data_IF_411666731706
#
_entry.id   IF_411666731706
#
_cell.length_a   1.000
_cell.length_b   1.000
_cell.length_c   1.000
_cell.angle_alpha   90.00
_cell.angle_beta   90.00
_cell.angle_gamma   90.00
#
_symmetry.space_group_name_H-M   'P 1'
#
loop_
_entity.id
_entity.type
_entity.pdbx_description
1 polymer ?
#
# COMPACT_ATOMS: atom_id res chain seq x y z
N UNK A 1 -51.96 53.49 -52.71
CA UNK A 1 -50.73 52.60 -52.97
C UNK A 1 -49.93 52.39 -51.53
N UNK A 2 -50.59 51.60 -50.60
CA UNK A 2 -49.46 50.91 -49.98
C UNK A 2 -48.69 51.60 -49.23
N UNK A 3 -48.08 51.39 -47.51
CA UNK A 3 -47.54 51.40 -46.90
C UNK A 3 -47.02 52.71 -46.21
N UNK A 4 -46.77 52.75 -44.65
CA UNK A 4 -46.39 52.14 -43.51
C UNK A 4 -47.22 52.90 -42.31
N UNK A 5 -47.46 52.32 -41.47
CA UNK A 5 -47.62 52.77 -40.39
C UNK A 5 -46.45 52.47 -39.48
N UNK A 6 -46.27 53.91 -38.62
CA UNK A 6 -45.05 53.81 -36.97
C UNK A 6 -45.44 53.64 -35.93
N UNK A 7 -45.55 52.57 -35.25
CA UNK A 7 -45.92 52.27 -34.21
C UNK A 7 -44.79 52.56 -33.11
N UNK A 8 -44.93 53.41 -32.32
CA UNK A 8 -43.96 53.48 -31.08
C UNK A 8 -44.58 53.04 -29.87
N UNK A 9 -43.60 51.43 -30.00
CA UNK A 9 -43.74 50.78 -28.63
C UNK A 9 -42.29 51.17 -27.66
N UNK A 10 -42.74 51.34 -26.53
CA UNK A 10 -42.18 51.28 -25.24
C UNK A 10 -41.41 49.66 -24.70
N UNK A 11 -40.44 49.49 -24.55
CA UNK A 11 -40.51 48.51 -24.05
C UNK A 11 -39.85 48.46 -23.18
N UNK A 12 -40.61 48.21 -21.89
CA UNK A 12 -40.14 48.14 -20.31
C UNK A 12 -39.20 46.88 -19.79
N UNK A 13 -37.66 47.31 -19.58
CA UNK A 13 -36.98 45.80 -19.57
C UNK A 13 -36.93 45.80 -17.90
N UNK A 14 -37.86 44.63 -17.56
CA UNK A 14 -37.43 44.11 -16.23
C UNK A 14 -36.17 42.97 -15.77
N UNK A 15 -34.83 43.38 -15.68
CA UNK A 15 -34.28 42.98 -15.07
C UNK A 15 -34.17 41.78 -13.49
N UNK A 16 -34.26 40.38 -14.34
CA UNK A 16 -34.60 39.74 -13.39
C UNK A 16 -32.77 39.43 -13.07
N UNK A 17 -32.40 39.44 -11.37
CA UNK A 17 -31.34 39.13 -11.06
C UNK A 17 -31.29 37.88 -10.35
N UNK A 18 -31.04 37.02 -11.39
CA UNK A 18 -30.86 35.64 -10.34
C UNK A 18 -29.69 35.57 -9.27
N UNK A 19 -29.47 35.17 -8.21
CA UNK A 19 -28.36 35.32 -7.37
C UNK A 19 -27.75 33.52 -7.88
N UNK A 20 -26.75 33.62 -8.20
CA UNK A 20 -26.04 32.53 -8.36
C UNK A 20 -25.37 32.06 -6.99
N UNK A 21 -25.71 31.29 -6.39
CA UNK A 21 -25.37 30.80 -5.36
C UNK A 21 -23.72 30.23 -5.74
N UNK A 22 -22.69 30.87 -5.25
CA UNK A 22 -21.48 29.90 -5.75
C UNK A 22 -21.54 28.89 -4.57
N UNK A 23 -21.56 27.81 -5.14
CA UNK A 23 -21.02 26.36 -4.67
C UNK A 23 -19.57 26.84 -4.40
N UNK A 24 -19.07 26.58 -3.19
CA UNK A 24 -17.33 26.59 -3.00
C UNK A 24 -16.94 25.46 -3.71
N UNK A 25 -15.73 24.98 -4.66
CA UNK A 25 -15.42 23.49 -5.28
C UNK A 25 -15.41 23.09 -4.34
N UNK A 26 -15.83 21.59 -4.35
CA UNK A 26 -15.52 20.51 -3.57
C UNK A 26 -13.64 19.97 -3.49
N UNK A 27 -12.98 20.41 -2.30
CA UNK A 27 -11.37 19.84 -2.82
C UNK A 27 -11.55 18.76 -3.04
N UNK A 28 -11.46 17.88 -3.76
CA UNK A 28 -11.17 16.78 -3.44
C UNK A 28 -9.36 16.51 -3.24
N UNK A 29 -9.23 15.28 -2.85
CA UNK A 29 -8.03 15.29 -2.01
C UNK A 29 -6.94 15.18 -3.23
N UNK A 30 -5.73 16.41 -3.53
CA UNK A 30 -4.82 15.30 -4.42
C UNK A 30 -4.29 14.23 -4.62
N UNK A 31 -4.17 14.08 -3.27
CA UNK A 31 -3.73 12.67 -2.43
C UNK A 31 -4.67 11.40 -2.15
N UNK A 32 -4.66 10.14 -3.27
CA UNK A 32 -5.72 9.43 -3.34
C UNK A 32 -5.16 8.07 -2.63
N UNK A 33 -4.39 7.64 -2.74
CA UNK A 33 -3.85 6.40 -2.39
C UNK A 33 -3.13 6.35 -0.77
N UNK A 34 -3.04 7.12 -0.22
CA UNK A 34 -2.37 7.29 1.02
C UNK A 34 -3.33 6.46 2.32
N UNK A 35 -2.87 5.94 2.88
CA UNK A 35 -3.19 5.35 4.23
C UNK A 35 -2.99 6.28 4.73
N UNK A 36 -3.91 6.97 5.98
CA UNK A 36 -3.44 7.85 7.42
C UNK A 36 -3.30 7.20 8.60
N UNK A 37 -1.95 7.01 9.02
CA UNK A 37 -2.14 5.76 10.62
C UNK A 37 -2.03 7.16 11.71
N UNK A 38 -2.52 6.67 12.42
CA UNK A 38 -2.59 7.75 13.74
C UNK A 38 -2.73 7.12 14.94
N UNK A 39 -1.63 7.32 15.74
CA UNK A 39 -0.97 6.86 16.75
C UNK A 39 -2.37 7.07 18.03
N UNK A 40 -3.19 6.00 18.45
CA UNK A 40 -4.02 6.36 19.90
C UNK A 40 -3.32 7.37 20.44
N UNK A 41 -1.82 7.53 21.42
CA UNK A 41 -1.34 8.63 21.83
C UNK A 41 -1.13 10.33 21.57
N UNK A 42 -1.90 10.17 19.98
CA UNK A 42 -2.06 11.40 19.62
C UNK A 42 -3.39 11.76 19.42
N UNK A 43 -4.38 11.10 20.28
CA UNK A 43 -5.80 11.39 20.29
C UNK A 43 -6.41 11.33 21.90
N UNK A 44 -5.44 11.94 22.79
CA UNK A 44 -5.23 11.24 24.31
C UNK A 44 -6.95 11.57 25.04
N UNK A 45 -7.49 12.66 24.46
CA UNK A 45 -8.87 13.15 24.90
C UNK A 45 -10.09 12.32 24.61
N UNK A 46 -9.86 11.08 23.75
CA UNK A 46 -10.98 10.65 23.23
C UNK A 46 -11.02 8.95 23.47
N UNK A 47 -9.80 8.75 24.33
CA UNK A 47 -9.23 7.11 24.02
C UNK A 47 -9.67 6.77 25.30
N UNK A 48 -9.98 5.22 25.38
CA UNK A 48 -10.50 4.97 27.07
C UNK A 48 -11.82 4.04 26.58
N UNK A 49 -12.37 4.31 25.44
CA UNK A 49 -13.47 3.43 25.05
C UNK A 49 -13.48 2.48 24.63
N UNK A 50 -14.59 1.42 23.87
CA UNK A 50 -14.72 0.10 23.13
C UNK A 50 -14.44 1.28 21.82
N UNK A 51 -13.83 -0.12 21.03
CA UNK A 51 -13.44 0.68 19.34
C UNK A 51 -14.80 1.00 18.65
N UNK A 52 -15.60 -0.11 19.56
CA UNK A 52 -17.07 -0.17 18.68
C UNK A 52 -17.79 0.91 18.44
N UNK A 53 -17.58 1.85 19.58
CA UNK A 53 -18.10 3.32 20.05
C UNK A 53 -17.74 4.50 19.14
N UNK A 54 -16.62 4.15 18.55
CA UNK A 54 -15.93 5.37 17.28
C UNK A 54 -16.56 4.92 15.82
N UNK A 55 -17.10 6.43 15.37
CA UNK A 55 -16.91 6.11 14.13
C UNK A 55 -16.23 7.25 13.70
N UNK A 56 -15.98 7.26 12.07
CA UNK A 56 -15.01 8.25 11.53
C UNK A 56 -15.89 9.08 10.61
N UNK A 57 -15.92 9.95 10.22
CA UNK A 57 -16.60 10.69 9.26
C UNK A 57 -15.80 11.98 8.31
N UNK A 58 -16.18 11.56 6.92
CA UNK A 58 -15.66 13.54 6.43
C UNK A 58 -17.22 14.48 5.90
N UNK A 59 -17.30 15.35 5.96
CA UNK A 59 -18.23 16.37 5.12
C UNK A 59 -17.76 16.48 3.57
N UNK A 60 -18.78 16.05 2.88
CA UNK A 60 -19.03 16.74 1.39
C UNK A 60 -20.00 17.23 1.17
N UNK A 61 -20.06 18.38 0.28
CA UNK A 61 -21.58 18.69 -0.40
C UNK A 61 -22.58 18.82 0.76
N UNK A 62 -22.28 19.77 1.71
CA UNK A 62 -23.02 19.76 2.87
C UNK A 62 -23.11 18.86 3.49
N UNK A 63 -22.84 17.90 3.74
CA UNK A 63 -23.77 16.33 4.22
C UNK A 63 -21.96 15.20 5.07
N UNK A 64 -22.30 14.78 6.19
CA UNK A 64 -21.75 14.03 6.31
C UNK A 64 -21.67 12.73 6.29
N UNK A 65 -20.14 12.36 5.52
CA UNK A 65 -20.57 10.69 5.27
C UNK A 65 -19.77 9.73 6.05
N UNK A 66 -20.19 8.89 6.44
CA UNK A 66 -19.70 8.19 7.63
C UNK A 66 -18.12 7.42 6.26
N UNK A 67 -17.08 7.24 7.01
CA UNK A 67 -16.06 6.80 6.06
C UNK A 67 -15.26 5.10 7.05
N UNK A 68 -14.94 4.01 5.86
CA UNK A 68 -14.52 2.85 6.65
C UNK A 68 -13.42 3.40 7.65
N UNK A 69 -13.24 2.65 8.53
CA UNK A 69 -11.97 3.06 9.62
C UNK A 69 -11.56 1.77 10.14
N UNK A 70 -10.19 1.72 10.70
CA UNK A 70 -9.92 0.52 11.54
C UNK A 70 -9.49 1.20 12.91
N UNK A 71 -9.54 0.30 13.85
CA UNK A 71 -8.27 0.55 14.84
C UNK A 71 -7.13 -0.91 15.50
N UNK A 72 -6.68 -1.06 14.77
CA UNK A 72 -5.80 -1.97 15.36
C UNK A 72 -5.00 -1.97 16.54
N UNK A 73 -5.23 -3.18 17.41
CA UNK A 73 -4.96 -3.16 18.92
C UNK A 73 -3.55 -3.39 18.59
N UNK A 74 -2.85 -3.02 20.23
CA UNK A 74 -1.36 -3.20 20.02
C UNK A 74 -0.93 -3.63 21.04
N UNK A 75 -0.08 -4.44 21.65
CA UNK A 75 0.10 -4.99 22.88
C UNK A 75 2.02 -5.42 22.61
N UNK A 76 2.87 -4.55 23.63
CA UNK A 76 3.84 -4.88 23.72
C UNK A 76 4.64 -4.46 22.54
N UNK A 77 4.28 -3.90 21.34
CA UNK A 77 4.67 -3.63 20.15
C UNK A 77 4.26 -4.31 18.88
N UNK A 78 3.47 -5.38 19.09
CA UNK A 78 2.90 -6.91 18.77
C UNK A 78 1.32 -6.22 17.77
N UNK A 79 0.46 -6.19 16.68
CA UNK A 79 -1.13 -6.49 16.58
C UNK A 79 -1.12 -8.01 17.49
N UNK A 80 -2.52 -7.30 18.05
CA UNK A 80 -3.62 -8.23 18.42
C UNK A 80 -4.47 -9.06 17.37
N UNK A 81 -3.86 -10.24 17.03
CA UNK A 81 -4.75 -10.64 16.16
C UNK A 81 -6.10 -11.11 16.14
N UNK A 82 -7.35 -10.97 15.35
CA UNK A 82 -8.16 -11.16 15.66
C UNK A 82 -8.83 -12.50 14.70
N UNK A 83 -7.90 -13.27 13.80
CA UNK A 83 -8.14 -14.32 13.30
C UNK A 83 -7.14 -15.14 13.59
N UNK A 84 -7.35 -16.91 13.40
CA UNK A 84 -6.50 -17.42 12.65
C UNK A 84 -5.57 -18.25 14.03
N UNK A 85 -4.71 -18.92 14.04
CA UNK A 85 -4.40 -19.87 15.34
C UNK A 85 -4.11 -19.33 16.69
N UNK A 86 -3.32 -17.94 16.73
CA UNK A 86 -2.63 -17.99 17.32
C UNK A 86 -3.34 -16.26 17.99
N UNK A 87 -4.96 -16.31 17.58
CA UNK A 87 -5.87 -15.34 17.74
C UNK A 87 -5.43 -14.88 19.79
N UNK A 88 -5.68 -13.60 19.58
CA UNK A 88 -4.75 -13.42 20.62
C UNK A 88 -6.23 -12.76 22.11
N UNK A 89 -6.33 -13.32 22.83
CA UNK A 89 -6.71 -13.63 24.10
C UNK A 89 -6.97 -12.27 24.47
N UNK A 90 -6.54 -11.07 24.17
CA UNK A 90 -7.04 -9.62 24.81
C UNK A 90 -8.18 -9.49 25.45
N UNK A 91 -8.57 -9.34 26.61
CA UNK A 91 -10.02 -9.00 27.05
C UNK A 91 -10.43 -7.26 26.67
N UNK A 92 -9.37 -6.87 26.52
CA UNK A 92 -9.71 -5.24 26.48
C UNK A 92 -9.60 -4.99 25.00
N UNK A 93 -10.93 -4.58 24.62
CA UNK A 93 -11.51 -3.43 23.19
C UNK A 93 -11.54 -2.26 23.00
N UNK A 94 -11.02 -1.75 24.02
CA UNK A 94 -10.66 -0.58 24.28
C UNK A 94 -9.39 0.68 23.28
N UNK A 95 -10.08 1.52 23.04
CA UNK A 95 -8.95 2.58 22.06
C UNK A 95 -8.06 3.05 22.95
N UNK A 96 -7.28 2.49 22.69
CA UNK A 96 -5.90 3.01 23.91
C UNK A 96 -4.72 3.66 23.10
N UNK A 97 -2.96 4.26 23.88
CA UNK A 97 -2.41 4.76 23.41
C UNK A 97 -1.54 4.15 22.43
N UNK A 98 -1.60 2.96 22.89
CA UNK A 98 -0.41 2.64 21.73
C UNK A 98 -0.70 1.61 20.34
N UNK A 99 -2.69 1.72 19.54
CA UNK A 99 -3.09 1.40 19.35
C UNK A 99 -3.05 2.48 17.85
N UNK A 100 -3.57 1.79 16.43
CA UNK A 100 -3.21 2.85 15.13
C UNK A 100 -5.03 2.87 14.83
N UNK A 101 -5.27 4.38 15.01
CA UNK A 101 -6.22 4.31 13.84
C UNK A 101 -6.00 4.48 12.30
N UNK A 102 -6.84 3.93 11.60
CA UNK A 102 -5.94 3.76 9.91
C UNK A 102 -7.54 4.20 9.33
N UNK A 103 -7.63 5.24 8.01
CA UNK A 103 -7.89 4.91 7.33
C UNK A 103 -7.41 5.08 6.11
N UNK A 104 -8.20 5.83 4.62
CA UNK A 104 -7.76 6.11 3.43
C UNK A 104 -7.63 7.97 3.17
N UNK A 105 -6.75 8.33 2.76
CA UNK A 105 -7.14 9.93 2.44
C UNK A 105 -8.29 10.30 1.53
N UNK A 106 -8.36 9.39 0.27
CA UNK A 106 -9.55 9.47 -0.31
C UNK A 106 -10.77 10.02 0.16
N UNK A 107 -11.48 9.27 1.60
CA UNK A 107 -12.07 9.50 2.14
C UNK A 107 -12.30 10.60 2.86
N UNK A 108 -11.58 11.32 2.89
CA UNK A 108 -11.26 12.48 3.74
C UNK A 108 -12.05 13.79 3.14
N UNK A 109 -12.45 14.94 3.37
CA UNK A 109 -13.08 15.89 2.64
C UNK A 109 -12.95 17.31 3.43
N UNK A 110 -14.18 18.07 3.15
CA UNK A 110 -13.78 19.49 4.06
C UNK A 110 -13.54 19.79 5.15
N UNK A 111 -13.37 20.84 5.45
CA UNK A 111 -13.46 21.58 6.89
C UNK A 111 -15.07 21.80 7.38
N UNK A 112 -15.59 21.17 8.25
CA UNK A 112 -16.66 21.52 9.25
C UNK A 112 -16.54 23.06 9.31
N UNK A 113 -17.08 24.17 9.74
CA UNK A 113 -17.28 25.17 10.41
C UNK A 113 -18.38 25.02 12.36
N UNK A 114 -19.72 24.90 11.35
CA UNK A 114 -20.47 24.82 12.23
C UNK A 114 -21.65 23.59 12.25
N UNK A 115 -21.02 22.02 12.67
CA UNK A 115 -21.69 21.04 13.07
C UNK A 115 -22.31 20.83 14.26
N UNK A 116 -22.55 19.68 15.09
CA UNK A 116 -23.03 19.40 15.77
C UNK A 116 -23.42 18.07 15.90
N UNK A 117 -22.46 16.72 16.13
CA UNK A 117 -22.67 15.90 16.16
C UNK A 117 -23.51 15.39 17.77
N UNK A 118 -24.86 15.27 17.21
CA UNK A 118 -26.03 14.54 18.11
C UNK A 118 -25.64 13.53 18.74
N UNK A 119 -26.41 13.03 19.99
CA UNK A 119 -25.41 12.46 20.73
C UNK A 119 -24.05 11.46 21.12
N UNK A 120 -23.09 12.33 20.59
CA UNK A 120 -22.00 12.33 20.71
C UNK A 120 -21.06 12.62 22.02
N UNK A 121 -20.36 11.50 22.81
CA UNK A 121 -19.51 11.88 23.39
C UNK A 121 -18.70 13.19 23.97
N UNK A 122 -17.62 12.59 22.94
CA UNK A 122 -16.45 13.53 22.49
C UNK A 122 -16.26 13.33 20.69
N UNK A 123 -15.34 14.34 20.33
CA UNK A 123 -15.05 14.26 18.90
C UNK A 123 -13.78 14.92 18.95
N UNK A 124 -13.25 14.30 17.92
CA UNK A 124 -11.74 14.63 17.87
C UNK A 124 -11.57 15.27 15.92
N UNK A 125 -11.41 16.36 15.85
CA UNK A 125 -11.35 16.83 13.84
C UNK A 125 -9.79 16.60 13.68
N UNK A 126 -9.82 16.02 12.58
CA UNK A 126 -8.39 15.06 12.12
C UNK A 126 -7.93 16.14 11.11
N UNK A 127 -7.19 16.97 10.77
CA UNK A 127 -6.78 17.84 9.92
C UNK A 127 -5.70 16.84 9.42
N UNK A 128 -5.33 16.72 7.55
CA UNK A 128 -4.51 15.73 7.07
C UNK A 128 -3.64 17.17 6.24
N UNK A 129 -2.71 17.28 6.00
CA UNK A 129 -1.57 18.26 5.20
C UNK A 129 -0.88 17.52 4.85
N UNK A 130 -0.68 17.86 3.59
CA UNK A 130 0.02 17.76 2.54
C UNK A 130 1.14 17.91 2.60
N UNK A 131 2.39 17.73 3.15
CA UNK A 131 3.68 18.36 2.99
C UNK A 131 4.39 18.80 1.52
N UNK A 132 4.27 18.51 1.12
CA UNK A 132 4.87 19.25 -1.14
C UNK A 132 3.74 20.04 -1.02
N UNK A 133 2.64 20.22 -1.02
CA UNK A 133 1.24 21.34 -1.75
C UNK A 133 0.78 21.95 -0.80
N UNK A 134 0.85 21.68 0.82
CA UNK A 134 0.24 22.17 1.88
C UNK A 134 -1.02 22.32 1.72
N UNK A 135 -1.73 21.29 0.74
CA UNK A 135 -3.51 21.37 1.00
C UNK A 135 -3.85 20.31 2.17
N UNK A 136 -5.31 20.94 2.21
CA UNK A 136 -5.26 20.01 3.91
C UNK A 136 -6.66 19.30 3.22
N UNK A 137 -7.42 18.56 4.47
CA UNK A 137 -8.33 17.79 4.07
C UNK A 137 -9.05 17.25 5.28
N UNK A 138 -9.86 17.00 5.89
CA UNK A 138 -10.26 16.70 7.47
C UNK A 138 -11.56 15.27 7.31
N UNK A 139 -11.28 14.64 8.53
CA UNK A 139 -12.17 13.66 9.24
C UNK A 139 -12.65 13.87 10.58
N UNK A 140 -13.10 13.27 11.01
CA UNK A 140 -14.00 13.26 12.17
C UNK A 140 -14.34 12.02 13.15
N UNK A 141 -13.45 11.81 14.01
CA UNK A 141 -13.36 10.52 14.60
C UNK A 141 -14.64 10.88 15.57
N UNK A 142 -15.45 10.18 16.08
CA UNK A 142 -16.60 10.84 16.60
C UNK A 142 -17.03 9.32 17.77
N UNK A 143 -16.84 9.43 18.94
CA UNK A 143 -16.99 8.34 19.96
C UNK A 143 -18.55 8.85 20.18
N UNK A 144 -19.47 7.58 20.77
CA UNK A 144 -20.99 7.35 21.12
C UNK A 144 -20.66 6.66 22.45
N UNK A 145 -21.89 6.57 22.97
CA UNK A 145 -21.87 5.67 24.22
C UNK A 145 -22.42 4.24 23.19
N UNK A 146 -22.97 4.07 22.37
CA UNK A 146 -23.17 3.29 21.57
C UNK A 146 -23.17 3.50 20.08
N UNK A 147 -22.15 3.04 19.36
CA UNK A 147 -22.35 3.49 18.26
C UNK A 147 -23.25 2.09 17.10
N UNK A 148 -24.34 2.56 16.62
CA UNK A 148 -25.01 1.65 16.19
C UNK A 148 -25.51 1.04 14.66
N UNK A 149 -24.01 2.39 14.07
CA UNK A 149 -24.11 2.27 12.31
C UNK A 149 -22.58 2.59 12.07
N UNK A 150 -22.19 1.66 11.09
CA UNK A 150 -20.53 1.33 10.54
C UNK A 150 -20.69 1.36 8.79
N UNK A 151 -19.82 2.42 8.37
CA UNK A 151 -19.93 1.70 6.86
C UNK A 151 -19.77 0.41 6.76
N UNK A 152 -20.65 0.30 5.54
CA UNK A 152 -20.44 -1.09 4.58
C UNK A 152 -18.77 -0.84 3.83
N UNK A 153 -18.41 -0.14 3.40
CA UNK A 153 -17.59 -0.31 2.41
C UNK A 153 -16.66 -1.15 2.87
N UNK A 154 -15.85 -2.06 2.36
CA UNK A 154 -14.87 -2.56 2.70
C UNK A 154 -13.70 -2.60 1.52
N UNK A 155 -12.44 -2.32 1.36
CA UNK A 155 -11.66 -1.72 0.60
C UNK A 155 -10.38 -3.21 0.20
N UNK A 156 -11.07 -4.31 1.38
CA UNK A 156 -9.90 -5.23 0.94
C UNK A 156 -9.82 -6.48 1.76
N UNK A 157 -10.27 -7.78 1.09
CA UNK A 157 -11.10 -8.69 2.16
C UNK A 157 -9.63 -10.00 1.93
N UNK A 158 -9.48 -10.65 2.67
CA UNK A 158 -8.79 -11.76 2.74
C UNK A 158 -9.36 -13.24 3.41
N UNK A 159 -9.33 -14.48 2.35
CA UNK A 159 -9.52 -15.76 1.94
C UNK A 159 -8.13 -16.60 2.63
N UNK A 160 -7.91 -16.59 4.21
CA UNK A 160 -6.71 -17.44 4.44
C UNK A 160 -7.32 -19.14 4.11
N UNK A 161 -8.23 -19.38 4.03
CA UNK A 161 -8.78 -20.94 3.34
C UNK A 161 -7.64 -20.86 1.68
N UNK A 162 -7.50 -19.57 1.01
CA UNK A 162 -7.03 -19.89 -0.13
C UNK A 162 -5.47 -19.16 -0.07
N UNK A 163 -5.27 -18.24 0.66
CA UNK A 163 -4.19 -17.44 0.52
C UNK A 163 -4.01 -16.27 0.06
N UNK A 164 -5.75 -15.72 -0.40
CA UNK A 164 -6.05 -14.84 -0.73
C UNK A 164 -6.55 -13.41 -0.68
N UNK A 165 -5.62 -12.35 -1.05
CA UNK A 165 -6.36 -11.00 -0.57
C UNK A 165 -7.09 -10.87 -2.54
N UNK A 166 -8.47 -10.25 -2.17
CA UNK A 166 -8.83 -9.44 -3.01
C UNK A 166 -9.29 -8.02 -2.41
N UNK A 167 -8.35 -6.94 -3.26
CA UNK A 167 -8.66 -5.68 -2.98
C UNK A 167 -9.34 -4.79 -4.21
N UNK A 168 -9.44 -3.99 -4.20
CA UNK A 168 -10.71 -2.80 -5.00
C UNK A 168 -9.44 -3.12 -6.18
N UNK A 169 -7.97 -2.57 -6.09
CA UNK A 169 -7.36 -2.54 -7.43
C UNK A 169 -6.68 -3.60 -7.97
N UNK A 170 -6.64 -4.90 -6.70
CA UNK A 170 -6.01 -5.78 -7.15
C UNK A 170 -6.33 -7.34 -6.78
N UNK A 171 -6.01 -8.20 -7.36
CA UNK A 171 -5.59 -9.68 -6.45
C UNK A 171 -4.24 -9.85 -6.26
N UNK A 172 -4.10 -10.94 -5.32
CA UNK A 172 -3.40 -11.29 -4.66
C UNK A 172 -3.20 -12.64 -4.14
N UNK A 173 -2.85 -13.87 -4.45
CA UNK A 173 -2.58 -15.23 -3.58
C UNK A 173 -1.26 -15.61 -4.34
N UNK A 174 -1.03 -17.04 -2.98
CA UNK A 174 0.21 -17.13 -2.58
C UNK A 174 0.17 -18.49 -2.70
N UNK A 175 1.04 -19.28 -2.53
CA UNK A 175 1.02 -20.73 -2.71
C UNK A 175 1.09 -21.34 -1.50
N UNK A 176 0.10 -22.17 -1.01
CA UNK A 176 0.56 -22.78 0.18
C UNK A 176 1.02 -23.50 0.99
N UNK A 177 2.39 -24.10 -0.38
CA UNK A 177 3.10 -24.76 0.48
C UNK A 177 4.65 -24.02 0.29
N UNK A 178 4.47 -22.91 -0.57
CA UNK A 178 5.91 -22.07 -0.48
C UNK A 178 4.81 -20.15 -0.61
N UNK A 179 4.23 -19.94 0.64
CA UNK A 179 3.97 -18.42 0.88
C UNK A 179 4.43 -17.37 0.54
N UNK A 180 6.12 -17.35 0.54
CA UNK A 180 6.95 -16.45 -0.21
C UNK A 180 6.43 -16.18 -1.38
N UNK A 181 6.08 -16.80 -2.70
CA UNK A 181 5.71 -17.20 -3.89
C UNK A 181 4.14 -16.63 -4.01
N UNK A 182 4.13 -15.49 -4.70
CA UNK A 182 3.10 -15.27 -5.03
C UNK A 182 2.43 -16.27 -5.99
N UNK A 183 1.66 -16.40 -6.34
CA UNK A 183 1.36 -17.78 -7.77
C UNK A 183 -0.12 -17.04 -8.03
N UNK A 184 -0.65 -15.86 -8.30
CA UNK A 184 -1.44 -15.11 -8.59
C UNK A 184 -1.32 -13.21 -8.40
N UNK A 185 -0.87 -12.11 -9.17
CA UNK A 185 -0.80 -10.78 -8.77
C UNK A 185 -2.11 -10.75 -10.37
N UNK A 186 -2.76 -9.73 -10.15
CA UNK A 186 -3.97 -9.74 -10.91
C UNK A 186 -4.75 -8.30 -11.15
N UNK A 187 -4.97 -7.01 -11.89
CA UNK A 187 -5.20 -6.06 -12.11
C UNK A 187 -7.04 -6.38 -11.44
N UNK A 188 -7.35 -5.63 -10.71
CA UNK A 188 -8.77 -5.77 -10.01
C UNK A 188 -9.70 -5.15 -10.18
N UNK A 189 -10.98 -4.82 -10.62
CA UNK A 189 -12.14 -4.65 -11.31
C UNK A 189 -12.45 -2.42 -11.09
N UNK A 190 -11.56 -2.25 -9.94
CA UNK A 190 -11.36 -1.29 -9.36
C UNK A 190 -10.89 -0.34 -10.62
N UNK A 191 -9.82 -0.90 -11.32
CA UNK A 191 -8.63 -0.19 -12.00
C UNK A 191 -9.35 -0.76 -13.69
N UNK A 192 -10.47 -1.46 -13.84
CA UNK A 192 -10.85 -2.38 -15.25
C UNK A 192 -9.94 -3.30 -15.55
N UNK A 193 -9.80 -3.87 -14.56
CA UNK A 193 -8.53 -4.93 -14.89
C UNK A 193 -9.68 -6.67 -14.94
N UNK A 194 -9.39 -7.66 -15.65
CA UNK A 194 -9.96 -8.54 -15.88
C UNK A 194 -9.54 -9.88 -15.10
N UNK A 195 -8.83 -9.61 -14.09
CA UNK A 195 -8.54 -10.55 -13.23
C UNK A 195 -7.39 -11.88 -14.17
N UNK A 196 -7.15 -11.47 -14.84
CA UNK A 196 -5.37 -11.93 -15.61
C UNK A 196 -4.45 -12.32 -15.07
N UNK A 197 -3.95 -12.64 -14.71
CA UNK A 197 -2.87 -13.35 -13.69
C UNK A 197 -1.64 -13.04 -14.38
N UNK A 198 -1.11 -12.17 -14.03
CA UNK A 198 0.98 -10.97 -14.62
C UNK A 198 1.80 -12.00 -13.98
N UNK A 199 2.32 -12.85 -12.73
CA UNK A 199 2.96 -13.09 -11.96
C UNK A 199 3.15 -14.87 -12.27
N UNK A 200 4.31 -15.22 -12.87
CA UNK A 200 4.30 -16.42 -12.65
C UNK A 200 4.39 -16.78 -10.88
N UNK A 201 6.05 -16.51 -10.58
CA UNK A 201 6.26 -16.59 -9.41
C UNK A 201 6.87 -15.38 -8.69
N UNK A 202 7.35 -15.19 -7.65
CA UNK A 202 8.21 -14.57 -7.11
C UNK A 202 9.46 -15.88 -6.65
N UNK A 203 10.98 -15.40 -7.21
CA UNK A 203 11.47 -15.90 -6.91
C UNK A 203 12.68 -14.90 -5.80
N UNK A 204 13.52 -16.19 -5.14
CA UNK A 204 14.49 -15.27 -3.79
C UNK A 204 15.51 -16.48 -4.58
N UNK A 205 16.84 -15.75 -4.65
CA UNK A 205 17.90 -16.53 -4.79
C UNK A 205 19.24 -15.96 -3.39
N UNK A 206 19.86 -16.56 -2.87
CA UNK A 206 20.36 -16.48 -2.04
C UNK A 206 21.34 -17.44 -1.97
N UNK A 207 23.08 -16.62 -1.97
CA UNK A 207 24.37 -16.82 -1.53
C UNK A 207 25.11 -16.54 -0.38
N UNK A 208 25.40 -17.50 0.84
CA UNK A 208 25.70 -17.00 1.41
C UNK A 208 27.09 -18.18 1.78
N UNK A 209 28.09 -17.06 2.42
CA UNK A 209 29.21 -17.91 2.67
C UNK A 209 29.55 -17.54 3.82
N UNK A 210 30.10 -18.16 4.63
CA UNK A 210 30.61 -18.93 6.32
C UNK A 210 31.53 -19.43 7.04
N UNK A 211 32.31 -19.08 7.59
CA UNK A 211 33.60 -19.90 7.33
C UNK A 211 33.89 -21.47 6.56
N UNK A 212 34.27 -20.58 5.20
CA UNK A 212 34.87 -21.67 4.28
C UNK A 212 33.54 -22.64 3.53
N UNK A 213 32.02 -22.49 4.21
CA UNK A 213 30.92 -23.27 3.35
C UNK A 213 30.37 -22.12 3.08
N UNK A 214 29.70 -22.19 1.47
CA UNK A 214 28.66 -21.61 0.79
C UNK A 214 27.38 -22.22 0.99
N UNK A 215 26.07 -21.49 0.96
CA UNK A 215 25.28 -21.96 1.44
C UNK A 215 23.87 -21.22 0.15
N UNK A 216 23.52 -22.26 -1.07
CA UNK A 216 22.65 -21.14 -2.24
C UNK A 216 21.17 -21.62 -1.55
N UNK A 217 20.38 -20.68 -0.56
CA UNK A 217 19.41 -21.21 -0.57
C UNK A 217 18.40 -20.31 -1.33
N UNK A 218 16.91 -20.93 -1.40
CA UNK A 218 15.98 -20.26 -2.57
C UNK A 218 14.57 -20.25 -1.89
N UNK A 219 13.79 -19.53 -2.18
CA UNK A 219 12.03 -19.32 -1.85
C UNK A 219 11.84 -20.72 -1.63
N UNK A 220 11.91 -22.09 -2.08
CA UNK A 220 11.30 -23.67 -1.60
C UNK A 220 11.89 -23.88 -0.69
N UNK A 221 13.29 -22.96 0.29
CA UNK A 221 14.04 -23.42 1.42
C UNK A 221 13.11 -22.48 2.55
N UNK A 222 12.36 -21.92 1.93
CA UNK A 222 11.71 -21.01 2.54
C UNK A 222 10.75 -21.45 3.57
N UNK A 223 10.19 -21.98 4.72
CA UNK A 223 8.64 -21.66 5.59
C UNK A 223 8.28 -20.75 5.43
N UNK A 224 6.74 -20.78 5.81
CA UNK A 224 6.34 -19.86 6.43
C UNK A 224 5.30 -20.29 7.32
N UNK A 225 5.11 -19.65 8.19
CA UNK A 225 3.78 -20.04 9.14
C UNK A 225 2.92 -18.86 9.41
N UNK A 226 1.63 -18.49 8.98
CA UNK A 226 0.36 -18.15 9.62
C UNK A 226 0.37 -18.67 10.99
N UNK A 227 0.37 -17.43 11.67
CA UNK A 227 -0.15 -17.39 13.17
C UNK A 227 -1.11 -16.77 13.37
N UNK A 228 -1.74 -15.71 12.19
CA UNK A 228 -2.88 -14.82 12.43
C UNK A 228 -2.99 -13.95 11.78
N UNK A 229 -4.23 -13.31 11.54
CA UNK A 229 -4.51 -11.90 10.87
C UNK A 229 -5.31 -11.43 11.36
N UNK A 230 -5.53 -9.47 10.91
CA UNK A 230 -6.77 -8.96 11.03
C UNK A 230 -7.00 -8.62 10.12
N UNK A 231 -8.22 -9.12 9.66
CA UNK A 231 -9.17 -8.71 8.47
C UNK A 231 -9.91 -6.92 8.51
N UNK A 232 -9.50 -6.29 8.39
CA UNK A 232 -10.45 -4.73 8.47
C UNK A 232 -10.66 -4.11 7.22
N UNK A 233 -11.78 -3.32 7.31
CA UNK A 233 -12.15 -2.51 6.15
C UNK A 233 -11.21 -1.71 5.22
N UNK A 234 -10.16 -1.36 5.86
CA UNK A 234 -9.09 -0.57 5.45
C UNK A 234 -7.96 -1.06 4.94
N UNK A 235 -7.55 -1.98 5.70
CA UNK A 235 -5.87 -3.22 5.55
C UNK A 235 -6.51 -4.32 6.21
N UNK A 236 -5.68 -5.43 5.40
CA UNK A 236 -5.75 -6.76 5.89
C UNK A 236 -4.04 -6.15 6.78
N UNK A 237 -3.72 -7.30 7.44
CA UNK A 237 -2.47 -7.32 8.29
C UNK A 237 -2.28 -9.34 8.11
N UNK A 238 -1.47 -10.02 7.70
CA UNK A 238 -1.08 -11.11 7.74
C UNK A 238 -0.21 -11.05 8.65
N UNK A 239 0.57 -11.78 9.89
CA UNK A 239 1.33 -11.79 10.74
C UNK A 239 1.64 -13.36 10.78
N UNK A 240 2.92 -13.33 9.91
CA UNK A 240 3.80 -14.32 9.34
C UNK A 240 5.17 -14.80 10.42
N UNK A 241 5.43 -15.89 10.36
CA UNK A 241 6.81 -16.13 11.04
C UNK A 241 7.51 -17.48 9.54
N UNK A 242 9.09 -16.37 8.84
CA UNK A 242 9.47 -17.29 7.95
C UNK A 242 10.78 -17.85 8.08
N UNK A 243 11.29 -18.92 8.16
CA UNK A 243 11.87 -19.98 8.74
C UNK A 243 12.71 -20.40 7.19
N UNK A 244 14.15 -19.64 7.14
CA UNK A 244 14.82 -20.41 5.97
C UNK A 244 15.46 -22.05 6.51
N UNK A 245 15.94 -22.73 5.80
CA UNK A 245 15.76 -24.15 5.98
C UNK A 245 16.75 -24.40 5.24
N UNK A 246 18.46 -25.34 5.75
CA UNK A 246 19.26 -25.62 4.81
C UNK A 246 19.71 -27.05 5.11
N UNK A 247 19.34 -27.61 3.82
CA UNK A 247 19.31 -29.27 3.78
C UNK A 247 18.25 -29.86 4.97
N UNK A 248 17.11 -28.87 4.82
CA UNK A 248 15.96 -29.32 6.04
C UNK A 248 16.18 -28.84 7.68
N UNK A 249 17.10 -28.32 7.29
CA UNK A 249 17.25 -27.34 9.04
C UNK A 249 17.16 -26.34 8.74
N UNK A 250 16.29 -25.82 9.89
CA UNK A 250 16.30 -24.13 10.15
C UNK A 250 17.47 -23.56 10.96
N UNK A 251 18.02 -22.78 10.29
CA UNK A 251 18.88 -21.78 10.08
C UNK A 251 19.04 -20.17 10.79
N UNK A 252 18.17 -19.88 10.27
CA UNK A 252 17.10 -18.22 10.06
C UNK A 252 15.88 -18.04 10.55
N UNK A 253 15.17 -17.67 11.53
CA UNK A 253 13.90 -17.55 11.59
C UNK A 253 13.56 -15.99 11.72
N UNK A 254 12.67 -15.17 10.68
CA UNK A 254 12.38 -13.99 11.41
C UNK A 254 10.81 -13.78 11.18
N UNK A 255 9.76 -12.77 12.14
CA UNK A 255 8.76 -12.73 12.04
C UNK A 255 8.20 -11.37 11.53
N UNK A 256 6.99 -11.19 10.37
CA UNK A 256 6.90 -10.15 9.85
C UNK A 256 5.46 -10.10 9.64
N UNK A 257 5.17 -8.68 9.63
CA UNK A 257 3.55 -8.14 9.21
C UNK A 257 3.35 -7.61 7.52
N UNK A 258 2.79 -8.57 7.47
CA UNK A 258 2.47 -8.03 5.49
C UNK A 258 1.33 -7.60 5.38
N UNK A 259 1.27 -6.37 5.09
CA UNK A 259 -0.24 -5.15 4.80
C UNK A 259 -0.50 -5.05 3.88
N UNK A 260 -1.91 -5.62 3.44
CA UNK A 260 -2.30 -4.86 2.38
C UNK A 260 -3.31 -4.14 2.26
N UNK A 261 -3.54 -2.88 1.51
CA UNK A 261 -4.24 -1.61 1.08
C UNK A 261 -5.16 -1.79 0.12
N UNK A 262 -5.97 -1.35 -0.28
CA UNK A 262 -7.39 -1.25 -1.26
C UNK A 262 -5.79 -0.85 -2.82
N UNK A 263 -4.78 -0.32 -2.89
CA UNK A 263 -4.09 -0.27 -3.42
C UNK A 263 -2.79 -0.53 -3.94
N UNK A 264 -2.45 -0.88 -2.76
CA UNK A 264 -0.80 -1.79 -3.01
C UNK A 264 -0.89 -2.54 -1.63
N UNK A 265 0.48 -3.17 -1.46
CA UNK A 265 0.77 -4.08 -0.32
C UNK A 265 2.18 -3.57 0.21
N UNK A 266 2.27 -4.09 1.35
CA UNK A 266 3.81 -4.30 1.90
C UNK A 266 4.01 -5.47 2.57
N UNK A 267 5.47 -5.63 1.93
CA UNK A 267 5.89 -7.19 2.22
C UNK A 267 7.14 -6.71 3.30
N UNK A 268 7.52 -6.31 4.62
CA UNK A 268 8.26 -5.67 5.18
C UNK A 268 9.56 -7.32 5.37
N UNK A 269 10.47 -7.35 4.84
CA UNK A 269 11.19 -8.74 5.46
C UNK A 269 12.81 -7.76 5.48
N UNK A 270 13.25 -9.30 6.51
CA UNK A 270 14.35 -9.01 7.49
C UNK A 270 15.54 -9.77 7.12
N UNK A 271 16.94 -9.37 6.54
CA UNK A 271 18.26 -10.15 6.27
C UNK A 271 18.51 -10.19 7.68
N UNK A 272 18.69 -11.29 8.35
CA UNK A 272 19.59 -11.48 9.66
C UNK A 272 20.46 -12.58 9.76
N UNK A 273 21.66 -12.30 10.21
CA UNK A 273 22.90 -13.03 10.45
C UNK A 273 23.10 -14.00 11.66
N UNK A 274 22.53 -14.99 12.39
CA UNK A 274 23.32 -15.46 13.51
C UNK A 274 24.83 -15.49 13.59
N UNK A 275 25.12 -15.33 12.56
CA UNK A 275 26.58 -15.09 12.06
C UNK A 275 27.02 -14.34 11.29
N UNK A 276 27.75 -13.18 11.43
CA UNK A 276 27.97 -12.66 9.86
C UNK A 276 28.87 -13.20 8.73
N UNK A 277 28.06 -13.26 7.74
CA UNK A 277 29.05 -14.11 6.48
C UNK A 277 29.71 -13.12 6.16
N UNK A 278 31.34 -13.89 5.37
CA UNK A 278 32.21 -13.67 4.55
C UNK A 278 31.50 -12.98 3.54
N UNK A 279 30.52 -13.60 2.89
CA UNK A 279 29.91 -12.68 1.62
C UNK A 279 28.83 -13.23 1.47
N UNK A 280 27.49 -12.39 1.25
CA UNK A 280 26.29 -12.24 0.94
C UNK A 280 25.53 -11.59 -0.47
N UNK A 281 24.94 -12.47 -0.75
CA UNK A 281 24.48 -11.87 -2.33
C UNK A 281 23.03 -12.59 -2.15
N UNK A 282 22.09 -11.30 -2.48
CA UNK A 282 20.46 -12.12 -2.91
C UNK A 282 19.84 -11.25 -3.38
N UNK A 283 19.08 -11.82 -4.75
CA UNK A 283 17.81 -11.44 -5.52
C UNK A 283 17.00 -12.18 -4.86
N UNK A 284 15.61 -10.51 -5.27
CA UNK A 284 14.51 -11.00 -4.88
C UNK A 284 13.94 -10.43 -6.10
N UNK A 285 12.94 -11.16 -6.97
CA UNK A 285 12.44 -10.90 -8.56
C UNK A 285 10.97 -11.21 -8.40
N UNK A 286 10.18 -10.16 -8.80
CA UNK A 286 8.54 -10.24 -9.01
C UNK A 286 9.17 -11.00 -11.04
N UNK A 287 8.83 -12.75 -11.17
CA UNK A 287 9.17 -13.31 -12.13
C UNK A 287 7.51 -13.20 -13.11
N UNK A 288 7.42 -11.95 -14.09
CA UNK A 288 5.87 -11.91 -14.75
C UNK A 288 5.87 -12.99 -15.88
N UNK A 289 4.61 -12.60 -16.29
CA UNK A 289 3.74 -14.07 -17.55
C UNK A 289 2.63 -12.42 -18.10
N UNK A 290 2.36 -12.81 -19.63
CA UNK A 290 1.93 -12.25 -19.94
C UNK A 290 2.13 -10.73 -20.20
N UNK A 291 3.13 -9.93 -20.24
CA UNK A 291 3.59 -9.03 -20.37
C UNK A 291 4.76 -8.58 -21.59
N UNK A 292 4.52 -9.26 -22.43
CA UNK A 292 4.97 -8.94 -23.61
C UNK A 292 4.05 -7.95 -24.45
N UNK A 293 5.05 -6.95 -24.85
CA UNK A 293 4.54 -6.22 -25.41
C UNK A 293 4.38 -5.13 -24.63
N UNK A 294 4.28 -4.76 -23.51
CA UNK A 294 4.61 -4.33 -21.88
C UNK A 294 5.80 -3.19 -22.13
N UNK A 295 5.72 -2.05 -21.34
CA UNK A 295 6.91 -1.40 -20.95
C UNK A 295 7.38 -1.18 -19.59
N UNK A 296 8.73 -1.54 -19.56
CA UNK A 296 9.37 -1.11 -18.18
C UNK A 296 9.66 0.61 -18.00
N UNK A 297 9.60 0.73 -16.60
CA UNK A 297 10.74 1.95 -16.20
C UNK A 297 10.76 2.07 -15.31
N UNK A 298 11.72 2.67 -14.75
CA UNK A 298 12.28 2.82 -13.40
C UNK A 298 13.25 4.52 -13.47
N UNK A 299 13.26 4.73 -12.10
CA UNK A 299 13.97 5.29 -11.92
C UNK A 299 14.91 6.11 -12.04
N UNK A 300 15.83 4.90 -12.67
CA UNK A 300 17.26 5.24 -13.54
C UNK A 300 17.15 5.03 -14.81
N UNK A 301 16.16 4.56 -15.27
CA UNK A 301 15.45 4.06 -17.01
C UNK A 301 14.59 4.74 -17.27
N UNK A 302 14.36 5.82 -17.26
CA UNK A 302 13.17 6.88 -17.75
C UNK A 302 13.31 6.75 -19.72
N UNK A 303 13.63 6.14 -20.25
CA UNK A 303 13.64 5.86 -21.75
C UNK A 303 11.95 5.00 -21.85
N UNK A 304 12.47 3.78 -20.86
CA UNK A 304 11.46 2.41 -20.78
C UNK A 304 12.13 1.91 -21.82
N UNK A 305 11.89 0.17 -21.56
CA UNK A 305 12.39 -0.84 -21.95
C UNK A 305 10.80 -1.65 -22.89
N UNK A 306 10.80 -2.12 -23.90
CA UNK A 306 9.91 -2.65 -24.26
C UNK A 306 9.96 -4.03 -23.92
N UNK A 307 9.26 -4.81 -23.40
CA UNK A 307 9.14 -6.42 -22.79
C UNK A 307 8.91 -7.38 -24.10
N UNK A 308 9.64 -7.93 -24.91
CA UNK A 308 10.10 -8.99 -26.24
C UNK A 308 10.18 -10.50 -25.87
N UNK A 309 11.17 -10.32 -24.83
CA UNK A 309 11.71 -11.89 -24.41
C UNK A 309 12.97 -11.93 -24.48
N UNK A 310 13.62 -11.07 -25.03
CA UNK A 310 15.23 -11.22 -25.14
C UNK A 310 15.95 -10.60 -24.23
N UNK A 311 17.13 -10.86 -24.34
CA UNK A 311 17.86 -9.93 -23.74
C UNK A 311 19.16 -9.26 -24.59
N UNK A 312 18.65 -8.62 -25.23
CA UNK A 312 19.78 -7.39 -26.04
C UNK A 312 20.16 -6.36 -25.81
N UNK A 313 21.03 -5.98 -26.47
CA UNK A 313 21.67 -4.82 -26.16
C UNK A 313 21.41 -3.67 -25.23
N UNK A 314 19.61 -3.39 -26.06
CA UNK A 314 19.10 -2.54 -25.47
C UNK A 314 18.95 -2.51 -23.84
N UNK A 315 18.81 -4.08 -23.44
CA UNK A 315 18.11 -4.42 -22.08
C UNK A 315 19.03 -4.52 -21.34
N UNK A 316 20.69 -5.23 -21.66
CA UNK A 316 22.11 -4.74 -21.69
C UNK A 316 22.58 -3.74 -21.10
N UNK A 317 22.07 -2.54 -21.91
CA UNK A 317 22.12 -1.54 -21.91
C UNK A 317 21.96 -0.22 -20.44
N UNK A 318 20.39 -1.42 -19.84
CA UNK A 318 20.03 -0.90 -18.70
C UNK A 318 20.62 -0.47 -17.79
N UNK A 319 20.55 0.73 -16.96
CA UNK A 319 21.29 1.77 -15.38
C UNK A 319 20.71 0.78 -14.61
N UNK A 320 21.42 -0.68 -13.84
CA UNK A 320 21.06 -1.28 -13.20
C UNK A 320 21.45 -0.89 -11.52
N UNK A 321 21.87 0.14 -10.86
CA UNK A 321 22.49 0.81 -10.06
C UNK A 321 21.11 1.16 -9.11
N UNK A 322 21.32 1.47 -7.68
CA UNK A 322 20.06 1.67 -6.66
C UNK A 322 19.62 2.34 -7.54
N UNK A 323 18.05 2.04 -7.02
CA UNK A 323 16.54 2.77 -8.04
C UNK A 323 15.27 2.92 -7.07
N UNK A 324 14.59 3.76 -7.02
CA UNK A 324 13.56 4.05 -6.26
C UNK A 324 12.17 3.22 -6.23
N UNK A 325 11.59 3.53 -7.39
CA UNK A 325 10.32 2.97 -8.41
C UNK A 325 10.57 2.75 -9.54
N UNK A 326 9.85 1.39 -10.21
CA UNK A 326 9.86 0.90 -11.26
C UNK A 326 8.38 0.86 -11.33
N UNK A 327 8.16 0.80 -12.93
CA UNK A 327 6.51 0.05 -13.29
C UNK A 327 6.81 -0.37 -14.47
N UNK A 328 6.14 -1.47 -14.10
CA UNK A 328 5.43 -2.58 -15.69
C UNK A 328 3.84 -1.94 -16.67
N UNK A 329 3.98 -1.77 -17.21
CA UNK A 329 2.58 -1.01 -17.65
C UNK A 329 2.56 -1.32 -19.11
N UNK A 330 0.87 -1.96 -19.50
CA UNK A 330 0.56 -1.96 -20.54
C UNK A 330 -0.35 -0.70 -20.98
N UNK A 331 0.23 0.72 -20.79
CA UNK A 331 -0.44 2.22 -21.10
C UNK A 331 -2.05 2.38 -20.15
N UNK A 332 -2.39 1.11 -19.97
CA UNK A 332 -3.89 1.10 -19.68
C UNK A 332 -3.77 0.70 -17.96
N UNK A 333 -3.05 -0.10 -17.35
CA UNK A 333 -2.61 -0.86 -16.11
C UNK A 333 -1.35 -0.78 -15.96
N UNK A 334 -0.86 -0.62 -14.51
CA UNK A 334 0.53 -0.40 -14.29
C UNK A 334 0.83 -1.13 -12.69
N UNK A 335 1.92 -1.73 -12.67
CA UNK A 335 1.93 -2.32 -11.73
C UNK A 335 3.57 -1.55 -11.37
N UNK A 336 3.40 -0.98 -9.74
CA UNK A 336 5.02 -0.45 -9.52
C UNK A 336 5.45 -1.47 -8.03
N UNK A 337 6.87 -1.51 -8.39
CA UNK A 337 7.44 -2.24 -7.26
C UNK A 337 8.80 -0.89 -6.86
N UNK A 338 8.91 -1.55 -5.54
CA UNK A 338 9.59 -0.36 -4.60
C UNK A 338 10.44 -1.56 -3.68
N UNK A 339 11.62 -1.11 -3.63
CA UNK A 339 12.26 -1.55 -2.85
C UNK A 339 12.93 -0.78 -0.89
N UNK A 340 11.96 -0.43 -0.26
CA UNK A 340 12.51 0.91 0.84
C UNK A 340 13.79 0.23 1.98
N UNK A 341 15.02 1.03 2.16
CA UNK A 341 15.89 0.51 2.92
C UNK A 341 15.79 1.37 3.91
N UNK A 342 16.38 1.40 5.19
CA UNK A 342 16.72 2.01 6.22
C UNK A 342 17.41 3.08 5.65
N UNK A 343 17.46 4.41 6.59
CA UNK A 343 17.91 5.38 6.49
C UNK A 343 19.25 5.10 6.64
N UNK A 344 20.45 5.63 6.00
CA UNK A 344 21.54 5.10 5.71
C UNK A 344 22.11 3.78 5.50
N UNK A 345 21.21 3.51 5.12
CA UNK A 345 21.50 1.82 4.91
C UNK A 345 22.75 2.05 4.07
N UNK A 346 23.94 0.60 4.38
CA UNK A 346 25.27 0.56 3.94
C UNK A 346 24.28 0.08 2.81
N UNK A 347 23.90 -1.37 2.91
CA UNK A 347 23.19 -2.18 2.03
C UNK A 347 22.60 -1.81 0.59
N UNK A 348 22.70 -1.51 -0.74
CA UNK A 348 22.10 -1.26 -1.92
C UNK A 348 21.74 -1.43 -2.73
N UNK A 349 20.37 -1.68 -2.83
CA UNK A 349 19.10 -1.88 -3.62
C UNK A 349 19.29 -1.65 -5.00
N UNK A 350 20.27 -2.65 -5.73
CA UNK A 350 20.64 -2.30 -7.22
C UNK A 350 18.98 -2.76 -7.72
N UNK A 351 18.90 -2.71 -9.10
CA UNK A 351 17.64 -3.07 -10.28
C UNK A 351 18.49 -4.17 -10.35
N UNK A 352 17.62 -5.63 -10.13
CA UNK A 352 16.89 -6.80 -10.98
C UNK A 352 15.94 -6.65 -12.55
N UNK A 353 16.79 -6.88 -13.45
CA UNK A 353 15.73 -6.74 -14.82
C UNK A 353 16.49 -7.82 -15.50
N UNK A 354 15.77 -8.98 -16.27
CA UNK A 354 15.71 -10.06 -16.73
C UNK A 354 14.81 -10.53 -17.68
N UNK A 355 14.73 -9.56 -19.83
CA UNK A 355 13.44 -10.46 -20.53
C UNK A 355 13.86 -11.47 -21.17
N UNK A 356 14.47 -12.57 -20.60
CA UNK A 356 15.02 -13.33 -21.52
C UNK A 356 13.58 -14.84 -21.10
N UNK A 357 13.03 -14.73 -22.41
CA UNK A 357 11.89 -16.06 -22.32
C UNK A 357 12.46 -17.27 -22.89
N UNK A 358 13.66 -17.84 -22.60
CA UNK A 358 14.53 -19.08 -22.51
C UNK A 358 15.24 -18.83 -21.43
N UNK A 359 15.39 -18.26 -20.41
CA UNK A 359 15.85 -17.96 -19.11
C UNK A 359 15.80 -19.15 -18.90
N UNK A 360 17.12 -20.26 -17.64
CA UNK A 360 16.87 -21.21 -17.57
C UNK A 360 17.03 -21.44 -15.90
N UNK A 361 15.72 -21.10 -15.23
CA UNK A 361 16.36 -21.83 -13.48
C UNK A 361 15.54 -23.17 -13.05
N UNK A 362 16.13 -23.82 -12.10
CA UNK A 362 15.80 -25.26 -11.94
C UNK A 362 14.67 -25.25 -11.17
N UNK A 363 13.99 -24.33 -10.78
CA UNK A 363 13.00 -23.67 -10.01
C UNK A 363 11.75 -23.15 -9.80
N UNK A 364 11.82 -23.04 -11.68
CA UNK A 364 10.57 -22.14 -12.30
C UNK A 364 9.33 -23.13 -12.91
N UNK A 365 7.92 -22.61 -12.72
CA UNK A 365 6.88 -22.92 -12.78
C UNK A 365 6.64 -23.45 -14.11
N UNK A 366 6.87 -22.14 -14.94
CA UNK A 366 6.80 -21.45 -16.40
C UNK A 366 8.39 -21.37 -16.59
N UNK A 367 8.94 -21.61 -17.74
CA UNK A 367 10.50 -21.75 -18.40
C UNK A 367 10.64 -20.17 -18.90
N UNK A 368 11.87 -19.28 -18.44
CA UNK A 368 12.51 -18.02 -18.43
C UNK A 368 11.57 -16.98 -17.22
N UNK A 369 11.80 -15.71 -18.08
CA UNK A 369 11.42 -14.52 -17.47
C UNK A 369 11.19 -14.05 -18.37
N UNK A 370 9.70 -13.40 -17.96
CA UNK A 370 8.56 -12.46 -19.26
C UNK A 370 8.43 -11.12 -18.77
N UNK A 371 9.03 -10.06 -17.83
CA UNK A 371 10.00 -10.12 -17.79
C UNK A 371 10.29 -10.84 -16.12
N UNK A 372 11.45 -10.66 -15.63
CA UNK A 372 11.65 -11.08 -13.83
C UNK A 372 12.49 -9.51 -13.79
N UNK A 373 11.59 -8.71 -12.76
CA UNK A 373 12.10 -7.52 -11.97
C UNK A 373 12.10 -7.32 -11.10
N UNK A 374 13.14 -6.71 -9.94
CA UNK A 374 12.84 -6.70 -8.42
C UNK A 374 14.42 -6.18 -8.04
N UNK A 375 14.91 -6.71 -7.40
CA UNK A 375 16.00 -6.33 -6.27
C UNK A 375 17.39 -6.81 -6.28
N UNK A 376 18.45 -6.21 -6.51
CA UNK A 376 19.65 -6.93 -6.58
C UNK A 376 20.86 -6.50 -5.22
N UNK A 377 20.40 -6.89 -4.26
CA UNK A 377 21.53 -7.35 -2.91
C UNK A 377 22.41 -7.25 -2.87
N UNK A 378 23.66 -7.02 -3.49
CA UNK A 378 25.02 -7.69 -4.41
C UNK A 378 26.38 -6.72 -3.12
N UNK A 379 25.77 -5.64 -2.54
CA UNK A 379 27.01 -4.84 -1.93
C UNK A 379 26.60 -4.29 -0.92
N UNK A 380 27.19 -3.79 -0.04
CA UNK A 380 27.28 -2.97 1.32
C UNK A 380 27.17 -4.07 2.75
N UNK A 381 26.72 -5.50 2.56
CA UNK A 381 26.33 -6.08 3.55
C UNK A 381 27.91 -6.03 4.43
N UNK A 382 28.87 -6.18 4.16
CA UNK A 382 30.48 -6.12 5.16
C UNK A 382 30.41 -4.77 5.50
N UNK A 383 29.57 -4.19 5.20
CA UNK A 383 29.82 -2.72 6.12
C UNK A 383 28.74 -2.25 7.13
N UNK A 384 27.64 -3.49 7.36
CA UNK A 384 26.65 -3.56 8.42
C UNK A 384 27.41 -3.89 9.62
N UNK A 385 26.46 -2.54 10.82
CA UNK A 385 26.72 -2.42 11.78
C UNK A 385 26.53 -3.39 12.63
N UNK A 386 25.41 -3.81 12.98
CA UNK A 386 24.40 -4.64 12.90
C UNK A 386 24.15 -5.92 12.38
N UNK A 387 23.52 -7.29 12.98
CA UNK A 387 23.47 -8.52 12.55
C UNK A 387 22.23 -8.64 11.85
N UNK A 388 21.11 -8.13 11.73
CA UNK A 388 20.29 -7.19 10.76
C UNK A 388 19.81 -6.14 10.48
N UNK A 389 19.42 -6.26 9.05
CA UNK A 389 18.53 -5.24 8.67
C UNK A 389 16.71 -5.58 8.11
N UNK A 390 16.35 -4.78 8.36
CA UNK A 390 14.61 -4.39 7.39
C UNK A 390 14.88 -3.84 6.56
N UNK A 391 13.96 -4.62 5.40
CA UNK A 391 13.40 -3.61 4.32
C UNK A 391 12.40 -3.68 3.76
N UNK A 392 11.76 -3.01 3.62
CA UNK A 392 9.98 -2.97 3.04
C UNK A 392 9.94 -3.05 1.22
N UNK A 393 9.45 -4.29 0.79
CA UNK A 393 9.20 -4.42 -0.76
C UNK A 393 7.79 -4.02 -0.97
N UNK A 394 7.30 -3.01 -1.21
CA UNK A 394 5.70 -2.22 -1.80
C UNK A 394 5.28 -2.51 -3.40
N UNK A 395 4.04 -3.15 -3.18
CA UNK A 395 3.80 -3.20 -5.05
C UNK A 395 2.15 -2.49 -5.01
N UNK A 396 2.47 -1.40 -5.77
CA UNK A 396 1.42 -0.87 -6.14
C UNK A 396 0.70 -1.28 -7.22
N UNK A 397 -0.59 -1.35 -7.64
CA UNK A 397 -1.53 -1.51 -8.89
C UNK A 397 -2.25 -0.14 -9.01
N UNK A 398 -1.96 0.57 -10.60
CA UNK A 398 -2.85 1.91 -11.00
C UNK A 398 -3.16 1.67 -12.14
N UNK A 399 -4.24 2.74 -12.48
CA UNK A 399 -4.63 3.09 -13.77
C UNK A 399 -3.36 3.67 -14.39
N UNK A 400 -2.85 2.77 -15.86
CA UNK A 400 -1.85 3.32 -16.62
C UNK A 400 -0.29 4.09 -16.09
N UNK A 401 0.34 4.38 -16.68
CA UNK A 401 1.75 5.41 -16.26
C UNK A 401 1.55 6.40 -17.03
N UNK A 402 1.84 7.73 -16.47
CA UNK A 402 2.23 9.41 -17.24
C UNK A 402 3.36 9.30 -16.17
N UNK A 403 3.99 9.98 -16.75
CA UNK A 403 5.57 10.71 -16.31
C UNK A 403 4.59 11.54 -15.30
N UNK A 404 5.38 11.75 -14.04
CA UNK A 404 4.89 12.57 -13.16
C UNK A 404 3.92 11.66 -12.05
N UNK A 405 3.39 10.61 -12.34
CA UNK A 405 2.92 9.71 -11.16
C UNK A 405 3.77 9.45 -10.63
N UNK A 406 5.08 9.22 -10.56
CA UNK A 406 6.11 8.55 -9.73
C UNK A 406 6.30 9.41 -8.38
N UNK A 407 5.61 10.92 -8.29
CA UNK A 407 5.78 11.27 -7.47
C UNK A 407 4.71 11.02 -5.98
N UNK A 408 3.60 10.65 -6.65
CA UNK A 408 2.22 10.10 -5.76
C UNK A 408 2.43 9.06 -5.24
N UNK A 409 3.03 7.85 -6.11
CA UNK A 409 4.09 6.68 -5.47
C UNK A 409 4.64 7.00 -4.51
N UNK A 410 5.64 7.50 -4.67
CA UNK A 410 6.94 7.53 -3.69
C UNK A 410 6.21 8.09 -2.79
N UNK A 411 5.92 9.37 -2.41
CA UNK A 411 5.54 10.05 -1.21
C UNK A 411 4.80 9.33 -0.43
N UNK A 412 3.66 8.54 -0.47
CA UNK A 412 2.82 7.43 0.25
C UNK A 412 4.54 7.28 1.42
N UNK A 413 5.51 6.41 1.01
CA UNK A 413 6.68 6.67 2.29
C UNK A 413 7.28 7.87 2.25
N UNK A 414 8.06 8.41 1.78
CA UNK A 414 9.34 9.22 1.72
C UNK A 414 8.20 10.67 2.10
N UNK A 415 7.36 11.13 1.84
CA UNK A 415 6.70 12.26 2.05
C UNK A 415 5.14 11.96 2.54
N UNK A 416 4.85 11.13 4.09
CA UNK A 416 3.46 10.68 4.31
C UNK A 416 2.85 11.99 4.87
N UNK A 417 1.51 11.90 4.61
CA UNK A 417 0.84 13.33 5.43
C UNK A 417 0.69 13.38 7.01
N UNK A 418 1.00 14.73 7.20
CA UNK A 418 1.17 15.18 8.60
C UNK A 418 -0.26 15.20 9.12
N UNK A 419 -0.50 14.65 10.30
CA UNK A 419 -1.62 14.94 11.09
C UNK A 419 -1.72 16.07 12.34
N UNK A 420 -2.37 16.52 12.12
CA UNK A 420 -3.12 17.61 13.84
C UNK A 420 -4.17 17.12 13.71
N UNK A 421 -4.73 17.19 15.20
CA UNK A 421 -5.46 16.47 15.82
C UNK A 421 -5.71 17.42 17.30
N UNK A 422 -7.53 17.63 17.43
CA UNK A 422 -7.56 18.58 18.00
C UNK A 422 -9.09 18.18 18.58
N UNK A 423 -9.62 18.42 19.69
CA UNK A 423 -11.20 18.18 20.21
C UNK A 423 -11.77 19.27 19.22
N UNK A 424 -13.32 18.97 18.81
CA UNK A 424 -14.32 19.30 17.93
C UNK A 424 -15.43 19.51 19.02
N UNK A 425 -16.20 20.36 19.10
CA UNK A 425 -17.23 21.26 20.16
C UNK A 425 -18.14 19.74 19.27
N UNK A 426 -18.91 19.37 20.90
CA UNK A 426 -20.45 18.08 20.58
C UNK A 426 -21.22 19.12 21.04
N UNK A 427 -22.44 18.53 21.25
CA UNK A 427 -23.73 18.79 21.80
C UNK A 427 -23.50 18.04 23.07
N UNK A 428 -23.09 17.98 24.23
CA UNK A 428 -23.53 17.87 25.19
C UNK A 428 -25.16 17.74 25.83
#
# INVERSE_FOLDING_TARGET
MIKKSVILSVIIMIIFVQGVALSNPVETPNRTIDPVIIKGKDCKFILGNPINNYNLYSYKEDKLNMIPFQIDKIINGNYVLTSGKDISKSSNNNFDKDDELVFMVKDAGDKIKNYKFRDAISCAEIELTDPETSDKVWVYLVLYRSATQKSTVDYVDYDAGNLKITAANYIAAFDKNHPVAASNYAFGKGLGGNGTNIIDRVKVRISMTSMGVTLNPTEDDIKVKEYGYIDGPVRVIVHTKNTITVLGIPVVSTEQDTIYYYTYAEFPFAAKFPIKPSAFHATVIDDFRNCAGWKFYSSTNLAGQVIDGKMDDSDKSLNLSPWKWSVLTNEKLAFWSRCISPAASPVKVNLYYNDNASAVDKHENIKGELPGIGSDFKEGWLNLKTNSIKFNLVHFFTKSYNRGMEKEIVNVHDNPLKTSIKPFNVDN
#
